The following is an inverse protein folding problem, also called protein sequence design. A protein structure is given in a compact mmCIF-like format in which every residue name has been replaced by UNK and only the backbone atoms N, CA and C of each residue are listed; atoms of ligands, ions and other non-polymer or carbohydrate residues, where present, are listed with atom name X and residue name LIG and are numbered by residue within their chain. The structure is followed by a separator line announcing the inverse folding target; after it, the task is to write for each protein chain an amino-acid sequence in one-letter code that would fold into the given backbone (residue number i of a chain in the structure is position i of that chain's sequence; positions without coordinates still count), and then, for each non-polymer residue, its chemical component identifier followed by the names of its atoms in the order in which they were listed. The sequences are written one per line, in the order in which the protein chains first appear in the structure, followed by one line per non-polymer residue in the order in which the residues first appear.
data_IF_190437412083
#
_entry.id   IF_190437412083
#
_cell.length_a   1.000
_cell.length_b   1.000
_cell.length_c   1.000
_cell.angle_alpha   90.00
_cell.angle_beta   90.00
_cell.angle_gamma   90.00
#
_symmetry.space_group_name_H-M   'P 1'
#
loop_
_entity.id
_entity.type
_entity.pdbx_description
1 polymer ?
#
# COMPACT_ATOMS: atom_id res chain seq x y z
N UNK A 1 34.33 58.87 9.44
CA UNK A 1 32.99 58.50 10.24
C UNK A 1 32.99 57.26 9.70
N UNK A 2 33.01 56.10 10.66
CA UNK A 2 33.03 54.82 10.77
C UNK A 2 31.63 54.27 11.43
N UNK A 3 30.62 54.17 10.35
CA UNK A 3 29.14 53.78 10.72
C UNK A 3 29.46 52.16 11.16
N UNK A 4 29.30 51.96 12.35
CA UNK A 4 29.51 50.43 12.80
C UNK A 4 27.65 50.53 12.91
N UNK A 5 27.34 49.56 11.75
CA UNK A 5 26.36 48.69 11.37
C UNK A 5 25.96 47.06 12.77
N UNK A 6 25.98 47.01 13.76
CA UNK A 6 26.00 46.09 14.27
C UNK A 6 24.46 45.97 14.90
N UNK A 7 23.92 44.49 14.77
CA UNK A 7 22.70 43.96 15.45
C UNK A 7 21.41 44.48 14.73
N UNK A 8 20.89 43.38 13.57
CA UNK A 8 19.48 43.38 13.18
C UNK A 8 19.44 41.98 13.68
N UNK A 9 18.11 41.92 14.95
CA UNK A 9 17.93 40.86 15.47
C UNK A 9 17.11 40.03 14.27
N UNK A 10 17.50 38.41 13.88
CA UNK A 10 16.75 37.84 13.09
C UNK A 10 15.71 36.63 13.68
N UNK A 11 14.21 37.11 13.77
CA UNK A 11 13.26 36.63 14.10
C UNK A 11 12.92 35.41 14.30
N UNK A 12 12.07 34.86 15.07
CA UNK A 12 11.19 34.01 15.32
C UNK A 12 10.50 33.13 14.17
N UNK A 13 10.55 33.87 13.15
CA UNK A 13 9.84 33.21 12.36
C UNK A 13 10.57 32.67 11.72
N UNK A 14 11.95 32.30 11.74
CA UNK A 14 12.81 31.46 10.62
C UNK A 14 12.46 29.68 11.48
N UNK A 15 12.04 29.70 12.69
CA UNK A 15 11.94 28.56 13.08
C UNK A 15 10.75 27.42 12.70
N UNK A 16 9.63 28.85 12.67
CA UNK A 16 8.28 27.47 12.07
C UNK A 16 8.81 27.21 10.62
N UNK A 17 9.12 27.69 9.72
CA UNK A 17 9.37 27.43 8.30
C UNK A 17 10.75 26.32 8.39
N UNK A 18 11.42 26.28 9.19
CA UNK A 18 12.22 24.96 9.51
C UNK A 18 11.38 23.69 9.77
N UNK A 19 10.73 23.76 11.02
CA UNK A 19 10.28 22.78 11.35
C UNK A 19 9.28 22.01 10.12
N UNK A 20 8.35 23.11 9.34
CA UNK A 20 7.29 22.55 8.07
C UNK A 20 8.20 21.76 7.51
N UNK A 21 9.29 22.29 6.91
CA UNK A 21 10.24 21.69 5.91
C UNK A 21 10.72 20.24 6.70
N UNK A 22 11.29 20.38 7.95
CA UNK A 22 11.68 19.27 8.54
C UNK A 22 10.82 17.81 8.61
N UNK A 23 9.48 18.25 9.00
CA UNK A 23 8.39 17.24 9.22
C UNK A 23 7.93 16.82 8.34
N UNK A 24 8.12 17.76 7.00
CA UNK A 24 8.02 16.72 5.86
C UNK A 24 8.89 15.87 4.62
N UNK A 25 10.40 16.13 5.92
CA UNK A 25 11.36 15.03 5.01
C UNK A 25 11.06 13.86 5.70
N UNK A 26 10.16 12.84 6.61
CA UNK A 26 9.98 11.39 6.68
C UNK A 26 8.96 11.18 5.61
N UNK A 27 8.07 12.02 4.91
CA UNK A 27 7.37 11.15 3.34
C UNK A 27 7.39 11.53 2.49
N UNK A 28 8.71 12.00 2.01
CA UNK A 28 8.98 12.07 0.75
C UNK A 28 10.04 10.85 0.13
N UNK A 29 10.03 10.09 -0.75
CA UNK A 29 10.62 9.08 -0.99
C UNK A 29 11.67 9.58 -2.10
N UNK A 30 13.13 9.17 -0.76
CA UNK A 30 14.67 9.61 -1.65
C UNK A 30 14.54 8.84 -2.34
N UNK A 31 14.27 8.91 -3.66
CA UNK A 31 14.57 7.71 -5.20
C UNK A 31 15.87 7.23 -4.98
N UNK A 32 14.73 5.76 -4.63
CA UNK A 32 16.26 4.07 -4.45
C UNK A 32 15.92 3.91 -5.89
N UNK A 33 17.58 4.03 -6.51
CA UNK A 33 17.52 2.98 -7.47
C UNK A 33 17.90 1.16 -7.16
N UNK A 34 17.39 0.46 -7.81
CA UNK A 34 17.79 -0.95 -7.28
C UNK A 34 17.80 -1.39 -5.97
N UNK A 35 15.81 -2.57 -5.86
CA UNK A 35 15.89 -3.28 -4.75
C UNK A 35 16.95 -4.29 -5.09
N UNK A 36 18.68 -4.08 -4.76
CA UNK A 36 19.28 -5.33 -4.29
C UNK A 36 18.46 -5.75 -2.66
N UNK A 37 17.86 -6.90 -2.86
CA UNK A 37 17.09 -7.42 -1.53
C UNK A 37 18.57 -8.56 -1.54
N UNK A 38 18.96 -8.06 -0.39
CA UNK A 38 20.10 -8.95 0.19
C UNK A 38 20.44 -8.22 1.40
N UNK A 39 19.46 -7.43 2.44
CA UNK A 39 20.08 -7.59 3.71
C UNK A 39 19.98 -8.97 4.42
N UNK A 40 20.64 -9.63 4.76
CA UNK A 40 20.47 -10.18 5.95
C UNK A 40 19.96 -9.83 7.36
N UNK A 41 18.46 -9.60 7.46
CA UNK A 41 17.79 -8.98 8.88
C UNK A 41 17.71 -10.48 9.62
N UNK A 42 18.31 -10.40 10.70
CA UNK A 42 17.71 -11.59 11.80
C UNK A 42 16.29 -11.91 11.97
N UNK A 43 16.08 -13.24 11.66
CA UNK A 43 14.42 -13.70 11.44
C UNK A 43 13.83 -13.41 12.71
N UNK A 44 14.39 -13.07 13.65
CA UNK A 44 13.72 -12.75 15.37
C UNK A 44 13.52 -11.47 15.59
N UNK A 45 13.83 -10.10 14.95
CA UNK A 45 13.07 -9.01 15.17
C UNK A 45 11.50 -9.34 16.10
N UNK A 46 11.39 -9.25 16.60
CA UNK A 46 10.07 -8.91 17.29
C UNK A 46 9.46 -7.45 17.04
N UNK A 47 8.85 -7.93 15.82
CA UNK A 47 7.41 -6.29 15.95
C UNK A 47 7.65 -5.75 17.09
N UNK A 48 7.31 -4.67 17.25
CA UNK A 48 7.01 -3.94 18.87
C UNK A 48 5.78 -3.72 18.56
N UNK A 49 5.34 -3.59 19.44
CA UNK A 49 3.53 -3.69 19.88
C UNK A 49 3.19 -1.85 19.98
N UNK A 50 2.04 -1.35 19.50
CA UNK A 50 1.45 -0.30 19.45
C UNK A 50 1.46 0.37 20.79
N UNK A 51 1.75 1.69 20.88
CA UNK A 51 1.57 2.42 22.25
C UNK A 51 0.45 2.58 23.20
N UNK A 52 -0.40 2.43 22.04
CA UNK A 52 -2.26 2.08 22.27
C UNK A 52 -2.27 1.48 23.27
N UNK A 53 -2.69 1.49 24.35
CA UNK A 53 -3.38 0.83 25.30
C UNK A 53 -4.17 -0.82 24.38
N UNK A 54 -4.29 -1.68 25.10
CA UNK A 54 -4.47 -2.94 24.60
C UNK A 54 -4.35 -3.09 22.74
N UNK A 55 -3.60 -2.52 22.14
CA UNK A 55 -3.77 -2.68 20.97
C UNK A 55 -2.56 -3.87 20.58
N UNK A 56 -3.22 -5.15 20.25
CA UNK A 56 -1.60 -6.24 19.66
C UNK A 56 -1.42 -5.68 18.09
N UNK A 57 -1.37 -4.45 17.66
CA UNK A 57 -0.75 -3.92 15.77
C UNK A 57 0.29 -3.78 16.43
N UNK A 58 1.49 -4.60 15.15
CA UNK A 58 2.74 -3.53 15.29
C UNK A 58 3.00 -2.56 14.74
N UNK A 59 4.17 -1.59 15.60
CA UNK A 59 4.34 -0.14 15.34
C UNK A 59 4.96 -0.27 14.04
N UNK A 60 4.51 1.01 13.21
CA UNK A 60 4.75 1.20 11.85
C UNK A 60 5.98 2.81 11.93
N UNK A 61 5.50 3.43 12.90
CA UNK A 61 5.97 4.60 12.81
C UNK A 61 5.59 5.45 14.25
N UNK A 62 6.37 6.66 15.23
CA UNK A 62 6.06 6.58 16.02
C UNK A 62 5.74 6.30 17.31
N UNK A 63 6.07 5.24 17.30
CA UNK A 63 4.94 4.21 18.32
C UNK A 63 3.98 3.76 18.23
N UNK A 64 3.69 3.97 17.15
CA UNK A 64 2.19 3.73 16.78
C UNK A 64 1.61 2.56 15.54
N UNK A 65 0.78 2.15 15.57
CA UNK A 65 0.24 0.94 14.09
C UNK A 65 -0.70 2.00 13.47
N UNK A 66 -0.78 2.13 12.06
CA UNK A 66 -1.30 2.03 11.05
C UNK A 66 -2.76 2.74 11.61
N UNK A 67 -3.76 2.32 12.41
CA UNK A 67 -4.89 2.80 13.31
C UNK A 67 -4.50 3.53 13.90
N UNK A 68 -3.37 3.84 14.68
CA UNK A 68 -3.25 4.88 15.49
C UNK A 68 -2.30 5.87 15.12
N UNK A 69 -2.73 6.32 13.74
CA UNK A 69 -1.16 7.32 13.39
C UNK A 69 -0.20 6.99 13.00
N UNK A 70 0.29 5.86 13.30
CA UNK A 70 1.37 5.24 12.71
C UNK A 70 1.26 4.92 11.02
N UNK A 71 2.34 5.74 10.36
CA UNK A 71 2.99 6.04 8.77
C UNK A 71 2.42 7.28 8.61
N UNK A 72 2.57 7.85 7.38
CA UNK A 72 2.26 9.20 7.22
C UNK A 72 1.05 9.70 6.65
N UNK A 73 0.68 10.72 6.56
CA UNK A 73 -0.95 10.64 6.04
C UNK A 73 -0.88 11.61 5.12
N UNK A 74 -1.97 11.76 4.40
CA UNK A 74 -2.18 12.53 2.96
C UNK A 74 -2.05 14.24 3.08
N UNK A 75 -1.06 14.39 2.62
CA UNK A 75 -0.95 15.70 2.53
C UNK A 75 -1.46 17.04 2.42
N UNK A 76 -3.24 16.34 1.98
CA UNK A 76 -4.13 17.11 1.92
C UNK A 76 -5.20 17.44 3.00
N UNK A 77 -5.65 19.01 2.69
CA UNK A 77 -6.13 18.95 3.99
C UNK A 77 -7.54 18.86 4.27
N UNK A 78 -7.26 18.12 5.73
CA UNK A 78 -8.63 17.17 6.02
C UNK A 78 -8.79 16.42 5.59
N UNK A 79 -7.68 15.64 5.35
CA UNK A 79 -7.25 13.88 4.71
C UNK A 79 -6.65 12.82 6.01
N UNK A 80 -7.49 12.21 6.70
CA UNK A 80 -6.93 11.60 7.86
C UNK A 80 -6.40 9.85 7.00
N UNK A 81 -6.87 9.57 5.56
CA UNK A 81 -6.06 8.37 5.24
C UNK A 81 -4.77 8.53 4.73
N UNK A 82 -4.05 7.21 5.02
CA UNK A 82 -2.68 6.77 4.97
C UNK A 82 -1.82 7.30 3.22
N UNK A 83 -0.92 8.13 3.33
CA UNK A 83 -0.22 8.61 2.44
C UNK A 83 -0.24 6.83 1.02
N UNK A 84 0.39 6.87 0.38
CA UNK A 84 0.87 5.32 -0.84
C UNK A 84 1.72 6.13 -1.39
N UNK A 85 1.83 7.33 -1.90
CA UNK A 85 3.08 8.00 -2.73
C UNK A 85 3.21 9.60 -2.36
N UNK A 86 4.09 9.92 -2.76
CA UNK A 86 4.06 11.52 -3.08
C UNK A 86 3.18 12.45 -1.60
N UNK A 87 2.98 11.68 -0.62
CA UNK A 87 2.47 12.42 0.25
C UNK A 87 1.05 12.46 0.49
N UNK A 88 0.64 11.67 -1.08
CA UNK A 88 -0.73 11.53 -1.21
C UNK A 88 -1.26 10.22 -0.62
N UNK A 89 -2.84 10.11 -0.59
CA UNK A 89 -3.73 9.25 -0.37
C UNK A 89 -4.11 8.50 -2.11
N UNK A 90 -4.78 7.43 -2.03
CA UNK A 90 -5.11 6.76 -3.24
C UNK A 90 -6.27 7.35 -3.90
N UNK A 91 -6.90 8.38 -3.08
CA UNK A 91 -8.22 9.06 -3.99
C UNK A 91 -7.37 10.65 -4.26
N UNK A 92 -6.30 10.98 -3.51
CA UNK A 92 -5.88 12.24 -4.07
C UNK A 92 -4.67 12.18 -4.85
N UNK A 93 -4.11 10.78 -5.40
CA UNK A 93 -3.08 11.14 -5.97
C UNK A 93 -2.08 10.40 -5.85
N UNK A 94 -1.81 9.47 -4.80
CA UNK A 94 -1.21 8.62 -4.61
C UNK A 94 -1.29 6.77 -4.83
N UNK A 95 -1.58 7.43 -6.24
CA UNK A 95 -1.84 5.93 -7.14
C UNK A 95 -1.39 6.06 -8.59
N UNK A 96 -0.61 5.32 -9.19
CA UNK A 96 -0.39 5.76 -10.78
C UNK A 96 -1.25 5.39 -11.82
N UNK A 97 -1.11 5.44 -12.98
CA UNK A 97 -2.19 5.34 -13.53
C UNK A 97 -1.31 3.96 -14.59
N UNK A 98 -2.24 3.21 -14.97
CA UNK A 98 -1.74 2.04 -15.81
C UNK A 98 -1.27 2.04 -16.92
N UNK A 99 0.09 1.96 -17.45
CA UNK A 99 1.36 2.27 -18.27
C UNK A 99 0.51 1.50 -20.19
N UNK A 100 -0.62 1.18 -19.66
CA UNK A 100 -0.80 0.82 -21.48
C UNK A 100 -1.99 1.87 -22.00
N UNK A 101 -1.26 2.41 -22.96
CA UNK A 101 -2.17 3.32 -23.66
C UNK A 101 -3.91 3.59 -23.75
N UNK A 102 -4.60 4.25 -23.43
CA UNK A 102 -5.81 4.53 -23.24
C UNK A 102 -6.40 3.88 -22.30
N UNK A 103 -5.58 2.68 -21.04
CA UNK A 103 -6.34 2.46 -20.11
C UNK A 103 -6.67 3.58 -18.88
N UNK A 104 -7.54 3.39 -18.44
CA UNK A 104 -8.06 4.40 -17.16
C UNK A 104 -7.84 4.00 -15.81
N UNK A 105 -7.33 2.37 -16.13
CA UNK A 105 -7.52 2.11 -14.77
C UNK A 105 -5.88 2.22 -13.98
N UNK A 106 -5.90 2.23 -12.63
CA UNK A 106 -5.03 1.90 -12.05
C UNK A 106 -3.85 0.99 -12.07
N UNK A 107 -2.58 1.14 -11.45
CA UNK A 107 -1.74 0.37 -11.53
C UNK A 107 -1.61 -0.32 -10.19
N UNK A 108 -1.64 -2.06 -10.34
CA UNK A 108 -1.51 -2.72 -9.27
C UNK A 108 -0.42 -2.97 -8.71
N UNK A 109 0.82 -3.32 -9.79
CA UNK A 109 2.29 -3.92 -9.81
C UNK A 109 2.74 -3.54 -11.41
N UNK A 110 3.75 -3.43 -11.51
CA UNK A 110 4.98 -3.72 -12.60
C UNK A 110 4.22 -2.48 -13.74
N UNK A 111 3.53 -1.13 -13.07
CA UNK A 111 3.75 -0.30 -14.23
C UNK A 111 1.91 -0.71 -14.72
N UNK A 112 1.31 -1.70 -14.25
CA UNK A 112 0.25 -2.16 -15.01
C UNK A 112 -0.90 -2.22 -14.02
N UNK A 113 -1.87 -2.17 -14.75
CA UNK A 113 -3.73 -2.51 -13.91
C UNK A 113 -4.17 -3.97 -13.86
N UNK A 114 -5.02 -4.33 -12.94
CA UNK A 114 -5.09 -5.78 -13.01
C UNK A 114 -5.86 -6.62 -14.59
N UNK A 115 -6.16 -5.88 -14.94
CA UNK A 115 -6.41 -6.63 -16.86
C UNK A 115 -5.26 -6.36 -17.39
N UNK A 116 -4.10 -6.04 -17.70
CA UNK A 116 -3.18 -5.14 -18.07
C UNK A 116 -1.67 -6.23 -17.27
N UNK A 117 -1.86 -7.26 -16.28
CA UNK A 117 -0.75 -8.10 -16.24
C UNK A 117 -0.37 -7.31 -14.54
N UNK A 118 -0.93 -6.44 -14.10
CA UNK A 118 -0.44 -6.07 -13.04
C UNK A 118 -1.03 -7.20 -11.43
N UNK A 119 -1.08 -8.34 -11.42
CA UNK A 119 -1.66 -9.23 -10.98
C UNK A 119 -0.70 -10.35 -10.83
N UNK A 120 -0.44 -11.47 -9.88
CA UNK A 120 0.45 -12.26 -9.78
C UNK A 120 -0.27 -13.71 -11.14
N UNK A 121 1.29 -13.76 -11.81
CA UNK A 121 0.84 -14.62 -13.10
C UNK A 121 0.48 -15.51 -12.32
N UNK A 122 -0.23 -16.77 -13.06
CA UNK A 122 -0.44 -18.15 -12.70
C UNK A 122 0.84 -19.03 -12.89
N UNK A 123 0.82 -19.94 -12.08
CA UNK A 123 1.76 -20.71 -11.13
C UNK A 123 2.61 -21.66 -12.40
N UNK A 124 1.76 -21.88 -13.48
CA UNK A 124 1.90 -23.09 -14.94
C UNK A 124 3.03 -21.98 -15.63
N UNK A 125 3.71 -23.03 -16.29
CA UNK A 125 4.90 -22.63 -17.10
C UNK A 125 3.58 -22.20 -18.35
N UNK A 126 4.40 -21.33 -19.35
CA UNK A 126 3.87 -20.45 -20.56
C UNK A 126 2.24 -20.22 -19.76
N UNK A 127 1.62 -19.82 -18.81
CA UNK A 127 0.54 -19.26 -18.59
C UNK A 127 0.35 -17.62 -18.37
N UNK A 128 0.06 -16.51 -19.19
CA UNK A 128 0.33 -15.26 -18.98
C UNK A 128 -1.06 -14.38 -17.94
N UNK A 129 -1.64 -15.59 -18.03
CA UNK A 129 -3.26 -15.62 -16.77
C UNK A 129 -2.78 -15.09 -15.63
N UNK A 130 -3.89 -14.09 -14.72
CA UNK A 130 -3.84 -13.92 -13.56
C UNK A 130 -4.19 -15.15 -12.68
N UNK A 131 -3.22 -15.32 -11.91
CA UNK A 131 -3.50 -16.26 -10.53
C UNK A 131 -4.61 -15.66 -10.00
N UNK A 132 -5.24 -16.32 -9.54
CA UNK A 132 -6.48 -16.27 -8.41
C UNK A 132 -5.69 -16.51 -7.10
N UNK A 133 -6.63 -16.95 -5.94
CA UNK A 133 -5.89 -17.49 -4.69
C UNK A 133 -5.77 -18.77 -5.17
N UNK A 134 -4.59 -19.43 -4.49
CA UNK A 134 -4.13 -20.20 -4.55
C UNK A 134 -3.16 -20.32 -5.85
N UNK A 135 -2.56 -19.13 -6.02
CA UNK A 135 -1.34 -19.11 -7.35
C UNK A 135 -1.35 -19.32 -8.86
N UNK A 136 -2.54 -19.76 -9.06
CA UNK A 136 -2.57 -20.41 -10.69
C UNK A 136 -3.86 -19.78 -11.41
N UNK A 137 -4.26 -19.75 -11.96
CA UNK A 137 -5.58 -19.16 -13.00
C UNK A 137 -6.72 -20.14 -13.11
N UNK A 138 -7.59 -19.25 -13.18
CA UNK A 138 -9.02 -20.26 -13.62
C UNK A 138 -8.81 -21.83 -13.81
N UNK A 139 -8.46 -21.83 -15.02
CA UNK A 139 -8.38 -22.64 -15.94
C UNK A 139 -7.66 -24.34 -15.10
N UNK A 140 -6.37 -23.29 -14.76
CA UNK A 140 -5.84 -24.43 -13.80
C UNK A 140 -5.96 -24.44 -12.56
N UNK A 141 -6.66 -24.39 -11.74
CA UNK A 141 -7.45 -24.70 -10.46
C UNK A 141 -7.63 -23.53 -9.82
N UNK A 142 -7.12 -22.40 -9.95
CA UNK A 142 -7.42 -20.92 -9.24
C UNK A 142 -8.60 -21.00 -8.79
N UNK A 143 -8.92 -20.44 -7.58
CA UNK A 143 -10.17 -20.06 -6.78
C UNK A 143 -10.41 -20.99 -6.31
N UNK A 144 -11.64 -20.60 -5.28
CA UNK A 144 -12.81 -21.56 -5.07
C UNK A 144 -13.51 -22.55 -5.90
N UNK A 145 -14.03 -23.84 -5.65
CA UNK A 145 -14.63 -24.12 -6.63
C UNK A 145 -16.10 -24.78 -5.55
N UNK A 146 -17.22 -24.55 -6.28
CA UNK A 146 -18.51 -25.16 -5.69
C UNK A 146 -18.40 -26.47 -5.13
N UNK A 147 -19.18 -26.18 -3.52
CA UNK A 147 -18.92 -27.95 -3.18
C UNK A 147 -19.85 -29.06 -3.57
N UNK A 148 -21.00 -28.71 -4.22
CA UNK A 148 -21.76 -29.53 -4.56
C UNK A 148 -20.82 -30.19 -5.65
N UNK A 149 -21.09 -31.48 -5.67
CA UNK A 149 -20.31 -32.69 -6.35
C UNK A 149 -20.46 -32.24 -8.13
N UNK A 150 -19.56 -32.19 -9.32
CA UNK A 150 -19.48 -32.03 -10.46
C UNK A 150 -19.83 -30.26 -10.83
N UNK A 151 -19.67 -29.14 -9.95
CA UNK A 151 -20.19 -28.05 -9.97
C UNK A 151 -18.42 -27.45 -9.81
N UNK A 152 -18.48 -27.29 -11.01
CA UNK A 152 -17.56 -26.14 -11.97
C UNK A 152 -17.38 -24.51 -11.58
N UNK A 153 -18.65 -24.49 -10.87
CA UNK A 153 -18.89 -23.00 -10.80
C UNK A 153 -18.00 -22.29 -9.50
N UNK A 154 -17.66 -20.48 -10.07
CA UNK A 154 -17.04 -20.23 -8.65
C UNK A 154 -17.78 -20.37 -7.19
N UNK A 155 -17.09 -20.68 -6.20
CA UNK A 155 -17.93 -20.12 -4.92
C UNK A 155 -16.95 -19.36 -3.87
N UNK A 156 -17.60 -18.79 -2.94
CA UNK A 156 -17.11 -17.69 -2.11
C UNK A 156 -17.51 -18.50 -0.56
N UNK A 157 -16.17 -18.00 0.43
CA UNK A 157 -16.59 -18.18 1.44
C UNK A 157 -17.49 -17.72 2.38
N UNK A 158 -18.20 -16.64 1.79
CA UNK A 158 -19.52 -15.96 2.69
C UNK A 158 -20.17 -16.74 2.10
N UNK A 159 -20.59 -17.64 0.87
CA UNK A 159 -21.77 -18.51 0.64
C UNK A 159 -21.28 -19.57 0.85
N UNK A 160 -21.06 -19.80 2.34
CA UNK A 160 -21.06 -21.47 2.15
C UNK A 160 -19.83 -22.32 1.32
N UNK A 161 -18.71 -21.55 0.39
CA UNK A 161 -18.27 -22.22 -0.70
C UNK A 161 -19.48 -22.96 -1.47
N UNK A 162 -20.74 -22.52 -2.05
CA UNK A 162 -21.70 -22.62 -2.68
C UNK A 162 -21.50 -21.43 -3.52
N UNK A 163 -21.71 -21.85 -5.21
CA UNK A 163 -21.74 -21.22 -6.37
C UNK A 163 -23.54 -20.26 -5.94
N UNK A 164 -23.83 -19.38 -6.79
CA UNK A 164 -24.86 -18.71 -6.85
C UNK A 164 -26.13 -19.47 -7.30
N UNK A 165 -25.97 -20.22 -8.11
CA UNK A 165 -27.23 -21.45 -8.03
C UNK A 165 -27.48 -22.35 -7.56
N UNK A 166 -26.39 -22.73 -6.35
CA UNK A 166 -26.65 -23.91 -5.37
C UNK A 166 -26.55 -23.44 -4.08
N UNK A 167 -26.85 -22.08 -3.87
CA UNK A 167 -26.64 -21.39 -2.65
C UNK A 167 -27.99 -21.21 -2.35
N UNK A 168 -28.83 -21.00 -3.40
CA UNK A 168 -30.36 -20.78 -3.25
C UNK A 168 -30.96 -22.06 -3.31
N UNK A 169 -30.65 -22.91 -3.22
CA UNK A 169 -31.19 -24.27 -3.53
C UNK A 169 -31.05 -25.40 -2.05
N UNK A 170 -30.28 -24.31 -0.72
CA UNK A 170 -29.96 -24.86 0.22
C UNK A 170 -31.41 -24.81 1.15
#
# INVERSE_FOLDING_TARGET
MIYTLSSVSLDEEIQDLLTTVFYNEFCYDMESPDHEKNVLVPATASKRRCKVDQCANAVVSKGMCIRHGGGCRCSVEGCETSSKREGLCWKHGGSRKCQREGCKNLTKSRGRCWTHGGGKQCATDACERTALRGGRCWAHGGGKRCKVDGCQRPAYERNDNLCVQHRETK
#
